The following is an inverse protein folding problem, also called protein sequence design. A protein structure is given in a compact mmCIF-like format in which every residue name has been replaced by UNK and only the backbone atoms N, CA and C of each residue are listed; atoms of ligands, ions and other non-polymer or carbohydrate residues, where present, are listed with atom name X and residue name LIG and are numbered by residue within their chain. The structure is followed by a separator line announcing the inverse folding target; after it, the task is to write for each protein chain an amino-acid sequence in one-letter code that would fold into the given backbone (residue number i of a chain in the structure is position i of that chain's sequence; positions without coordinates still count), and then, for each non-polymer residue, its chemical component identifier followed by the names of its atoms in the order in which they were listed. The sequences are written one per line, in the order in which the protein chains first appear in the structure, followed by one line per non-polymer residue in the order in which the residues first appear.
data_IF_282120160634
#
_entry.id   IF_282120160634
#
_cell.length_a   1.000
_cell.length_b   1.000
_cell.length_c   1.000
_cell.angle_alpha   90.00
_cell.angle_beta   90.00
_cell.angle_gamma   90.00
#
_symmetry.space_group_name_H-M   'P 1'
#
loop_
_entity.id
_entity.type
_entity.pdbx_description
1 polymer ?
#
# COMPACT_ATOMS: atom_id res chain seq x y z
N UNK A 1 -23.92 -38.60 21.02
CA UNK A 1 -24.29 -37.42 20.04
C UNK A 1 -24.03 -36.26 20.70
N UNK A 2 -23.33 -35.91 20.57
CA UNK A 2 -23.06 -34.47 21.42
C UNK A 2 -22.70 -33.11 20.54
N UNK A 3 -23.77 -32.12 19.95
CA UNK A 3 -23.72 -31.41 19.21
C UNK A 3 -23.10 -29.87 19.79
N UNK A 4 -21.96 -29.98 19.08
CA UNK A 4 -20.63 -28.86 19.33
C UNK A 4 -21.77 -27.72 18.71
N UNK A 5 -22.19 -26.75 19.39
CA UNK A 5 -22.42 -25.25 19.06
C UNK A 5 -21.70 -24.52 17.83
N UNK A 6 -21.87 -24.67 17.09
CA UNK A 6 -21.51 -23.89 16.14
C UNK A 6 -21.55 -22.10 16.64
N UNK A 7 -19.68 -22.08 17.12
CA UNK A 7 -19.50 -20.49 17.05
C UNK A 7 -20.36 -19.68 15.69
N UNK A 8 -20.97 -18.53 16.57
CA UNK A 8 -21.24 -17.57 15.41
C UNK A 8 -20.45 -16.70 14.31
N UNK A 9 -19.37 -16.85 14.80
CA UNK A 9 -18.22 -15.86 14.44
C UNK A 9 -17.66 -17.52 13.98
N UNK A 10 -17.31 -17.04 11.97
CA UNK A 10 -16.65 -17.54 11.12
C UNK A 10 -15.13 -17.55 11.61
N UNK A 11 -14.27 -18.38 10.92
CA UNK A 11 -12.54 -18.06 10.90
C UNK A 11 -12.73 -17.16 10.69
N UNK A 12 -11.55 -15.58 11.55
CA UNK A 12 -11.15 -14.63 11.16
C UNK A 12 -10.46 -14.57 10.03
N UNK A 13 -10.69 -13.39 9.64
CA UNK A 13 -9.85 -12.75 8.47
C UNK A 13 -8.13 -13.07 8.90
N UNK A 14 -7.57 -13.34 8.15
CA UNK A 14 -6.05 -13.81 8.34
C UNK A 14 -5.41 -12.19 8.08
N UNK A 15 -5.28 -11.28 9.15
CA UNK A 15 -4.77 -10.14 8.72
C UNK A 15 -2.86 -10.83 8.68
N UNK A 16 -2.19 -10.71 7.87
CA UNK A 16 -1.01 -10.86 6.99
C UNK A 16 -0.54 -9.36 7.49
N UNK A 17 0.49 -9.52 8.47
CA UNK A 17 1.29 -8.84 8.40
C UNK A 17 2.85 -8.32 8.11
N UNK A 18 3.68 -8.34 6.91
CA UNK A 18 4.95 -8.43 6.44
C UNK A 18 5.56 -7.51 7.46
N UNK A 19 6.93 -7.70 7.53
CA UNK A 19 7.59 -7.27 8.09
C UNK A 19 8.89 -6.60 7.36
N UNK A 20 8.93 -5.21 6.51
CA UNK A 20 10.05 -5.62 6.09
C UNK A 20 11.50 -4.44 6.77
N UNK A 21 12.92 -4.76 6.27
CA UNK A 21 13.71 -4.49 6.55
C UNK A 21 14.85 -3.64 5.21
N UNK A 22 14.94 -2.60 5.69
CA UNK A 22 15.89 -1.72 4.56
C UNK A 22 16.95 -1.11 4.96
N UNK A 23 17.89 -0.10 4.33
CA UNK A 23 18.82 0.39 4.64
C UNK A 23 18.53 1.89 4.53
N UNK A 24 18.09 2.61 5.56
CA UNK A 24 17.76 3.69 5.06
C UNK A 24 18.80 4.47 4.98
N UNK A 25 19.74 5.46 4.18
CA UNK A 25 20.58 6.57 4.34
C UNK A 25 20.41 7.73 5.56
N UNK A 26 21.47 8.07 6.23
CA UNK A 26 21.23 9.02 7.09
C UNK A 26 20.62 10.20 6.89
N UNK A 27 20.76 10.79 6.03
CA UNK A 27 19.85 11.77 5.22
C UNK A 27 18.26 11.97 5.32
N UNK A 28 18.24 10.44 4.41
CA UNK A 28 16.49 10.15 4.21
C UNK A 28 16.29 10.04 5.80
N UNK A 29 16.90 9.51 7.28
CA UNK A 29 16.26 9.41 8.11
C UNK A 29 15.72 10.57 9.08
N UNK A 30 16.66 11.58 8.55
CA UNK A 30 16.55 12.88 8.94
C UNK A 30 15.62 13.73 8.68
N UNK A 31 15.13 13.95 7.30
CA UNK A 31 14.29 14.30 6.56
C UNK A 31 12.83 13.76 7.25
N UNK A 32 12.68 12.28 7.38
CA UNK A 32 11.44 11.64 7.66
C UNK A 32 10.72 12.05 9.07
N UNK A 33 12.04 12.16 9.72
CA UNK A 33 11.87 13.04 11.39
C UNK A 33 11.39 13.94 11.69
N UNK A 34 11.86 14.70 10.25
CA UNK A 34 11.69 16.16 10.33
C UNK A 34 10.49 16.51 9.83
N UNK A 35 10.12 15.77 8.74
CA UNK A 35 8.58 15.22 8.62
C UNK A 35 7.44 15.01 9.29
N UNK A 36 8.11 14.12 10.29
CA UNK A 36 7.37 13.49 11.15
C UNK A 36 6.83 14.83 12.22
N UNK A 37 7.82 15.79 12.65
CA UNK A 37 7.65 16.61 13.48
C UNK A 37 7.05 18.09 13.12
N UNK A 38 6.51 18.23 11.62
CA UNK A 38 6.36 18.83 11.21
C UNK A 38 4.65 18.46 11.24
N UNK A 39 4.23 17.38 10.30
CA UNK A 39 3.21 16.45 10.84
C UNK A 39 2.70 17.00 12.57
N UNK A 40 3.04 16.32 13.46
CA UNK A 40 2.67 16.76 14.67
C UNK A 40 2.24 17.87 15.24
N UNK A 41 3.59 18.91 14.70
CA UNK A 41 3.11 20.69 14.99
C UNK A 41 1.24 20.56 14.13
N UNK A 42 1.51 20.52 12.92
CA UNK A 42 0.03 20.50 12.30
C UNK A 42 -1.07 19.88 12.73
N UNK A 43 -0.94 18.40 13.18
CA UNK A 43 -2.18 17.75 13.69
C UNK A 43 -2.14 17.54 15.26
N UNK A 44 -1.07 17.83 16.00
CA UNK A 44 -1.42 17.94 17.42
C UNK A 44 -0.94 16.93 17.75
N UNK A 45 -0.52 15.60 17.00
CA UNK A 45 -0.71 14.19 17.38
C UNK A 45 1.07 13.67 16.83
N UNK A 46 1.66 13.23 17.84
CA UNK A 46 3.34 12.95 17.70
C UNK A 46 3.34 11.46 16.88
N UNK A 47 3.51 11.57 15.67
CA UNK A 47 3.65 10.60 15.15
C UNK A 47 5.08 10.12 14.85
N UNK A 48 5.25 8.70 15.08
CA UNK A 48 6.79 8.21 14.15
C UNK A 48 7.04 7.89 12.96
N UNK A 49 8.02 8.42 12.36
CA UNK A 49 8.33 8.11 11.10
C UNK A 49 8.25 6.65 10.43
N UNK A 50 8.21 5.83 11.54
CA UNK A 50 8.06 4.46 10.88
C UNK A 50 6.54 4.25 10.53
N UNK A 51 6.05 4.78 11.63
CA UNK A 51 4.07 5.20 10.66
C UNK A 51 3.58 5.52 9.85
N UNK A 52 4.40 6.36 9.40
CA UNK A 52 4.16 7.49 8.13
C UNK A 52 4.63 6.81 6.80
N UNK A 53 5.67 5.99 7.05
CA UNK A 53 6.26 5.29 6.08
C UNK A 53 5.10 4.60 4.81
N UNK A 54 4.47 3.69 5.73
CA UNK A 54 3.88 2.49 5.03
C UNK A 54 2.94 3.58 4.04
N UNK A 55 2.16 4.61 4.86
CA UNK A 55 1.01 5.88 4.03
C UNK A 55 1.66 6.53 2.65
N UNK A 56 3.19 7.23 3.41
CA UNK A 56 3.72 7.56 2.15
C UNK A 56 3.98 7.03 1.30
N UNK A 57 4.36 5.48 1.35
CA UNK A 57 4.81 4.56 0.11
C UNK A 57 3.22 4.53 -0.63
N UNK A 58 2.54 4.01 -0.02
CA UNK A 58 1.02 3.96 -0.80
C UNK A 58 0.47 4.81 -1.33
N UNK A 59 0.61 5.78 -1.19
CA UNK A 59 0.31 7.34 -1.64
C UNK A 59 1.08 7.13 -2.70
N UNK A 60 2.67 7.13 -2.79
CA UNK A 60 3.31 6.97 -3.70
C UNK A 60 3.44 6.10 -4.81
N UNK A 61 2.73 4.88 -4.90
CA UNK A 61 2.01 3.92 -5.29
C UNK A 61 1.40 4.22 -5.87
N UNK A 62 0.05 4.79 -5.45
CA UNK A 62 -1.92 5.39 -6.46
C UNK A 62 -1.06 6.54 -6.97
N UNK A 63 -0.27 7.34 -6.74
CA UNK A 63 0.21 8.75 -7.73
C UNK A 63 0.79 7.73 -9.19
N UNK A 64 1.37 6.89 -8.97
CA UNK A 64 2.57 6.83 -9.81
C UNK A 64 1.27 5.96 -11.13
N UNK A 65 1.42 7.02 -12.18
CA UNK A 65 0.48 6.98 -12.93
C UNK A 65 1.52 5.44 -14.14
N UNK A 66 3.09 5.70 -14.36
CA UNK A 66 3.55 4.91 -15.25
C UNK A 66 3.56 3.47 -14.23
N UNK A 67 3.54 3.12 -13.48
CA UNK A 67 3.00 2.02 -12.25
C UNK A 67 2.04 1.59 -12.83
N UNK A 68 1.01 2.14 -12.75
CA UNK A 68 -0.60 1.88 -12.81
C UNK A 68 -1.08 1.24 -14.35
N UNK A 69 -0.29 2.17 -15.27
CA UNK A 69 -0.15 1.60 -16.64
C UNK A 69 0.03 0.43 -17.00
N UNK A 70 1.48 -0.16 -16.56
CA UNK A 70 1.61 -1.93 -16.26
C UNK A 70 0.87 -2.68 -15.36
N UNK A 71 -0.03 -2.23 -14.37
CA UNK A 71 -0.81 -3.07 -13.64
C UNK A 71 -2.06 -3.28 -14.52
N UNK A 72 -2.13 -2.46 -15.61
CA UNK A 72 -3.91 -3.07 -16.22
C UNK A 72 -3.34 -3.88 -17.30
N UNK A 73 -3.80 -5.69 -17.56
CA UNK A 73 -3.47 -6.60 -18.81
C UNK A 73 -4.53 -5.80 -19.65
N UNK A 74 -3.81 -4.76 -20.13
CA UNK A 74 -4.30 -3.77 -21.29
C UNK A 74 -4.51 -5.49 -22.73
N UNK A 75 -4.70 -6.33 -22.38
CA UNK A 75 -4.91 -7.29 -23.67
C UNK A 75 -5.96 -6.95 -24.23
N UNK A 76 -6.31 -5.94 -24.59
CA UNK A 76 -7.20 -5.91 -26.02
C UNK A 76 -7.03 -5.85 -27.11
N UNK A 77 -6.46 -7.58 -28.00
CA UNK A 77 -5.67 -7.40 -29.09
C UNK A 77 -6.89 -6.07 -30.10
N UNK A 78 -6.41 -4.81 -30.29
CA UNK A 78 -7.08 -4.00 -31.24
C UNK A 78 -6.98 -5.47 -32.53
N UNK A 79 -8.09 -5.47 -33.32
CA UNK A 79 -8.47 -6.16 -34.08
C UNK A 79 -8.20 -5.54 -35.59
N UNK A 80 -6.97 -5.52 -36.15
CA UNK A 80 -6.39 -4.94 -37.10
C UNK A 80 -7.12 -4.40 -37.96
N UNK A 81 -7.58 -4.09 -38.85
CA UNK A 81 -8.49 -3.48 -40.27
C UNK A 81 -8.56 -4.48 -40.81
N UNK A 82 -10.10 -5.40 -41.30
CA UNK A 82 -10.68 -5.94 -42.18
C UNK A 82 -10.95 -5.22 -43.26
N UNK A 83 -9.78 -4.53 -44.15
CA UNK A 83 -10.21 -4.52 -45.76
C UNK A 83 -8.77 -4.18 -46.47
N UNK A 84 -8.68 -4.60 -47.72
CA UNK A 84 -9.54 -4.86 -48.54
C UNK A 84 -9.30 -6.20 -49.56
N UNK A 85 -10.47 -6.77 -50.32
CA UNK A 85 -10.73 -7.12 -51.70
C UNK A 85 -11.96 -7.21 -52.07
#
# INVERSE_FOLDING_TARGET
MSTARKLRLGPLPKTESIKLTFTCPASLKADLDRYAALHAQTYGETVDAATLIPHMLEAFMAGDRGFKRSSSPSSRPRNEKAAPA
#
